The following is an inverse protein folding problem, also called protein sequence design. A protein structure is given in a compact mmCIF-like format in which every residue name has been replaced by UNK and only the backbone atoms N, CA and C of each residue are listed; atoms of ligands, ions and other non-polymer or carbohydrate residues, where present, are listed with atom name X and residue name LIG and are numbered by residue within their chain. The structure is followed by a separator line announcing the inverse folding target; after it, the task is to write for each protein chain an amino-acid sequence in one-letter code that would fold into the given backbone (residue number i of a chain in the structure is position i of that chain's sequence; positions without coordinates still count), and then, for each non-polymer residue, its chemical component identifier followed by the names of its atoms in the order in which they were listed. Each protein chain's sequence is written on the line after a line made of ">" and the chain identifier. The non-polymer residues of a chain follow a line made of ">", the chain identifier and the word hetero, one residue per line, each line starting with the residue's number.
data_IF_119681963255
#
_entry.id   IF_119681963255
#
_cell.length_a   1.000
_cell.length_b   1.000
_cell.length_c   1.000
_cell.angle_alpha   90.00
_cell.angle_beta   90.00
_cell.angle_gamma   90.00
#
_symmetry.space_group_name_H-M   'P 1'
#
loop_
_entity.id
_entity.type
_entity.pdbx_description
1 polymer ?
#
# COMPACT_ATOMS: atom_id res chain seq x y z
N UNK A 1 -8.45 21.02 2.90
CA UNK A 1 -8.22 19.82 2.23
C UNK A 1 -6.53 20.02 1.81
N UNK A 2 -5.90 19.40 1.60
CA UNK A 2 -4.06 19.68 1.52
C UNK A 2 -4.19 19.38 -0.21
N UNK A 3 -3.45 19.83 -0.86
CA UNK A 3 -2.85 20.13 -1.98
C UNK A 3 -1.30 19.62 -2.15
N UNK A 4 -0.83 18.52 -3.01
CA UNK A 4 0.00 17.88 -2.74
C UNK A 4 0.09 18.33 -4.59
N UNK A 5 1.97 18.36 -4.75
CA UNK A 5 2.21 18.20 -6.39
C UNK A 5 3.27 17.40 -6.47
N UNK A 6 3.11 16.58 -7.52
CA UNK A 6 4.30 15.09 -7.78
C UNK A 6 4.45 15.44 -8.81
N UNK A 7 5.24 15.26 -9.47
CA UNK A 7 6.16 15.09 -10.78
C UNK A 7 5.93 14.00 -10.79
N UNK A 8 5.56 12.86 -12.50
CA UNK A 8 5.48 12.10 -12.80
C UNK A 8 6.49 11.78 -13.69
N UNK A 9 7.08 10.43 -14.10
CA UNK A 9 7.92 10.12 -15.01
C UNK A 9 7.00 10.15 -15.96
N UNK A 10 7.64 10.06 -17.54
CA UNK A 10 6.81 10.00 -18.49
C UNK A 10 6.10 8.92 -18.49
N UNK A 11 7.04 7.40 -18.23
CA UNK A 11 6.35 6.32 -18.10
C UNK A 11 5.25 6.29 -17.49
N UNK A 12 5.11 6.22 -16.13
CA UNK A 12 3.97 6.62 -15.00
C UNK A 12 3.11 7.58 -15.54
N UNK A 13 3.03 8.66 -16.15
CA UNK A 13 2.37 9.54 -16.40
C UNK A 13 1.42 9.09 -17.39
N UNK A 14 1.90 8.17 -18.38
CA UNK A 14 1.34 7.02 -19.59
C UNK A 14 0.24 6.44 -19.09
N UNK A 15 1.19 5.31 -18.19
CA UNK A 15 0.23 4.57 -17.64
C UNK A 15 -1.19 5.06 -16.44
N UNK A 16 -1.17 5.57 -15.92
CA UNK A 16 -2.09 6.72 -15.60
C UNK A 16 -3.01 7.08 -16.37
N UNK A 17 -2.90 7.73 -17.47
CA UNK A 17 -3.52 8.06 -18.37
C UNK A 17 -4.49 7.20 -19.30
N UNK A 18 -3.63 6.22 -19.41
CA UNK A 18 -4.41 4.87 -20.20
C UNK A 18 -5.36 4.38 -19.17
N UNK A 19 -4.98 3.98 -17.91
CA UNK A 19 -5.94 3.62 -16.62
C UNK A 19 -6.94 4.58 -16.73
N UNK A 20 -6.67 5.38 -16.58
CA UNK A 20 -7.98 6.71 -16.30
C UNK A 20 -8.76 6.84 -17.71
N UNK A 21 -8.71 6.09 -18.74
CA UNK A 21 -9.52 6.15 -19.76
C UNK A 21 -10.36 4.97 -19.84
N UNK A 22 -9.63 3.81 -19.21
CA UNK A 22 -9.64 2.46 -19.44
C UNK A 22 -11.30 2.11 -18.50
N UNK A 23 -10.45 2.97 -16.95
CA UNK A 23 -11.46 3.11 -15.93
C UNK A 23 -12.84 3.78 -15.94
N UNK A 24 -12.50 5.31 -16.96
CA UNK A 24 -13.38 6.14 -16.94
C UNK A 24 -13.98 6.69 -15.52
N UNK A 25 -12.35 7.26 -14.88
CA UNK A 25 -12.07 7.76 -13.82
C UNK A 25 -11.12 8.73 -13.84
N UNK A 26 -11.08 10.09 -13.47
CA UNK A 26 -10.48 10.72 -13.28
C UNK A 26 -8.64 10.33 -13.05
N UNK A 27 -7.71 11.12 -13.60
CA UNK A 27 -6.28 11.22 -12.72
C UNK A 27 -6.48 11.32 -11.23
N UNK A 28 -6.95 11.78 -10.61
CA UNK A 28 -6.68 12.59 -9.27
C UNK A 28 -7.18 11.18 -8.04
N UNK A 29 -8.81 11.05 -8.95
CA UNK A 29 -9.10 9.87 -8.49
C UNK A 29 -8.60 8.67 -8.21
N UNK A 30 -7.95 8.41 -9.15
CA UNK A 30 -7.18 6.64 -9.36
C UNK A 30 -5.87 7.19 -8.31
N UNK A 31 -5.25 8.04 -8.48
CA UNK A 31 -4.04 8.76 -7.35
C UNK A 31 -4.39 8.99 -5.82
N UNK A 32 -5.47 9.25 -5.91
CA UNK A 32 -6.18 8.95 -4.43
C UNK A 32 -6.32 7.72 -4.01
N UNK A 33 -6.81 6.80 -4.68
CA UNK A 33 -6.92 5.40 -4.72
C UNK A 33 -5.86 4.66 -4.17
N UNK A 34 -4.88 5.04 -5.13
CA UNK A 34 -3.50 4.18 -4.92
C UNK A 34 -2.71 4.90 -4.13
N UNK A 35 -3.06 6.05 -3.27
CA UNK A 35 -2.46 7.07 -1.95
C UNK A 35 -3.12 6.36 -0.60
N UNK A 36 -4.26 5.81 -0.76
CA UNK A 36 -4.83 5.20 0.37
C UNK A 36 -4.53 4.07 0.45
N UNK A 37 -3.88 3.11 -0.82
CA UNK A 37 -3.80 2.21 -0.63
C UNK A 37 -2.22 1.39 0.04
N UNK A 38 -1.37 2.91 -0.79
CA UNK A 38 -0.22 2.26 -0.15
C UNK A 38 0.31 2.61 1.58
N UNK A 39 -0.47 3.76 1.83
CA UNK A 39 -0.55 4.20 2.87
C UNK A 39 -0.94 3.39 4.00
N UNK A 40 -2.13 2.46 4.05
CA UNK A 40 -2.71 1.42 4.90
C UNK A 40 -1.46 0.45 4.55
N UNK A 41 -1.12 0.42 3.68
CA UNK A 41 0.08 -0.60 3.43
C UNK A 41 1.27 -0.51 4.65
N UNK A 42 1.50 0.81 3.85
CA UNK A 42 3.04 1.39 4.78
C UNK A 42 2.53 1.16 6.55
N UNK A 43 1.40 2.00 7.07
CA UNK A 43 1.07 1.89 8.09
C UNK A 43 1.19 -0.33 8.69
N UNK A 44 0.28 -0.71 8.07
CA UNK A 44 0.38 -2.03 8.60
C UNK A 44 1.54 -2.55 8.41
N UNK A 45 2.39 -2.59 7.83
CA UNK A 45 3.88 -3.04 7.83
C UNK A 45 4.51 -2.22 8.90
N UNK A 46 4.17 -1.37 9.32
CA UNK A 46 4.77 0.00 10.39
C UNK A 46 4.10 -0.99 11.89
N UNK A 47 3.11 -1.31 12.06
CA UNK A 47 2.22 -1.79 13.16
C UNK A 47 2.95 -3.55 13.24
N UNK A 48 3.43 -3.79 12.18
CA UNK A 48 4.07 -5.29 12.05
C UNK A 48 4.97 -5.60 12.67
N UNK A 49 5.98 -4.58 12.54
CA UNK A 49 7.53 -4.11 12.88
C UNK A 49 7.52 -3.69 14.43
N UNK A 50 6.36 -3.34 15.06
CA UNK A 50 6.28 -2.96 15.87
C UNK A 50 5.83 -4.38 17.10
N UNK A 51 4.85 -4.80 16.78
CA UNK A 51 4.94 -6.10 16.89
C UNK A 51 5.23 -7.07 16.93
N UNK A 52 6.65 -7.14 15.73
CA UNK A 52 7.21 -8.16 16.05
C UNK A 52 8.50 -8.88 16.89
N UNK A 53 8.85 -7.72 17.75
CA UNK A 53 9.29 -8.06 18.91
C UNK A 53 8.65 -8.74 20.13
N UNK A 54 7.33 -8.32 20.37
CA UNK A 54 6.62 -8.74 21.12
C UNK A 54 6.19 -9.83 20.83
N UNK A 55 5.83 -10.25 19.41
CA UNK A 55 5.34 -11.51 18.78
C UNK A 55 6.17 -12.81 19.10
N UNK A 56 7.84 -12.09 18.92
CA UNK A 56 8.77 -13.13 19.32
C UNK A 56 8.82 -13.61 20.90
N UNK A 57 8.69 -12.31 22.23
CA UNK A 57 8.99 -12.27 22.87
C UNK A 57 7.60 -13.75 23.74
N UNK A 58 6.89 -13.68 22.83
CA UNK A 58 5.03 -13.93 23.42
C UNK A 58 5.24 -15.76 22.96
N UNK A 59 6.34 -16.06 22.07
CA UNK A 59 6.39 -17.36 21.40
C UNK A 59 6.09 -17.93 20.21
N UNK A 60 5.98 -16.24 19.61
CA UNK A 60 5.31 -16.70 17.71
C UNK A 60 6.96 -17.10 17.24
N UNK A 61 6.96 -17.75 16.74
CA UNK A 61 8.11 -18.49 15.96
C UNK A 61 8.77 -18.09 14.58
N UNK A 62 7.71 -17.49 13.87
CA UNK A 62 8.03 -17.05 11.99
C UNK A 62 6.82 -16.68 11.92
N UNK A 63 6.94 -15.86 10.60
CA UNK A 63 5.83 -15.42 9.72
C UNK A 63 5.21 -16.95 9.15
N UNK A 64 5.83 -18.09 8.88
CA UNK A 64 5.55 -19.39 8.43
C UNK A 64 4.64 -20.21 9.29
N UNK A 65 5.01 -19.78 10.44
CA UNK A 65 3.75 -20.58 11.03
C UNK A 65 2.63 -20.07 11.37
N UNK A 66 2.19 -18.48 11.11
CA UNK A 66 1.40 -17.56 10.76
C UNK A 66 0.52 -18.20 9.41
N UNK A 67 1.65 -18.39 8.50
CA UNK A 67 0.87 -19.03 7.07
C UNK A 67 0.40 -20.20 7.27
N UNK A 68 0.93 -21.48 7.96
CA UNK A 68 0.10 -22.55 8.20
C UNK A 68 -1.19 -22.53 8.82
N UNK A 69 -0.98 -21.78 9.91
CA UNK A 69 -2.44 -21.51 10.44
C UNK A 69 -3.34 -21.13 9.59
N UNK A 70 -3.22 -20.42 8.83
CA UNK A 70 -4.04 -20.07 7.52
C UNK A 70 -4.28 -20.67 6.36
N UNK A 71 -3.73 -21.51 5.71
CA UNK A 71 -3.28 -22.50 5.03
C UNK A 71 -4.45 -23.97 5.47
#
# INVERSE_FOLDING_TARGET
>A
MAVVTVRLEPELDKQLSQVSRKEHRSRSDIIRDALRRQLALLRFEEVRRQLKPLAEAAGYLTDEDVFRDVS
#
